data_IF_705350443645
#
_entry.id   IF_705350443645
#
_cell.length_a   1.000
_cell.length_b   1.000
_cell.length_c   1.000
_cell.angle_alpha   90.00
_cell.angle_beta   90.00
_cell.angle_gamma   90.00
#
_symmetry.space_group_name_H-M   'P 1'
#
loop_
_entity.id
_entity.type
_entity.pdbx_description
1 polymer ?
#
# COMPACT_ATOMS: atom_id res chain seq x y z
N UNK A 1 19.55 21.62 -14.28
CA UNK A 1 18.25 20.27 -15.06
C UNK A 1 18.33 19.32 -14.18
N UNK A 2 18.99 19.07 -13.28
CA UNK A 2 19.29 17.07 -12.36
C UNK A 2 18.17 17.47 -11.09
N UNK A 3 17.58 18.49 -10.76
CA UNK A 3 16.52 18.89 -9.69
C UNK A 3 14.98 17.94 -10.24
N UNK A 4 14.83 17.96 -11.38
CA UNK A 4 13.79 17.80 -11.81
C UNK A 4 13.34 16.09 -11.92
N UNK A 5 14.67 15.35 -12.68
CA UNK A 5 14.90 13.75 -12.41
C UNK A 5 14.67 13.55 -11.42
N UNK A 6 15.48 13.86 -10.29
CA UNK A 6 15.39 13.14 -9.26
C UNK A 6 14.44 13.86 -8.18
N UNK A 7 13.31 14.16 -8.47
CA UNK A 7 12.28 13.98 -7.03
C UNK A 7 11.95 13.21 -6.65
N UNK A 8 11.61 13.19 -5.45
CA UNK A 8 11.19 11.85 -4.66
C UNK A 8 9.68 11.65 -4.50
N UNK A 9 9.38 10.43 -4.60
CA UNK A 9 7.68 10.54 -4.99
C UNK A 9 6.70 11.19 -3.50
N UNK A 10 7.32 11.27 -2.52
CA UNK A 10 7.03 11.99 -1.60
C UNK A 10 6.92 13.73 -1.72
N UNK A 11 7.34 14.01 -3.06
CA UNK A 11 7.54 15.64 -2.84
C UNK A 11 6.12 16.05 -2.71
N UNK A 12 4.97 16.16 -3.77
CA UNK A 12 3.52 16.73 -3.16
C UNK A 12 3.33 16.69 -1.66
N UNK A 13 3.43 15.40 -0.82
CA UNK A 13 2.94 14.92 0.01
C UNK A 13 3.92 16.53 1.56
N UNK A 14 5.23 16.24 1.06
CA UNK A 14 6.01 17.05 2.00
C UNK A 14 5.68 18.66 1.49
N UNK A 15 5.35 19.23 0.20
CA UNK A 15 5.02 20.53 0.13
C UNK A 15 3.95 20.83 0.73
N UNK A 16 2.48 19.83 0.93
CA UNK A 16 1.61 19.97 1.06
C UNK A 16 1.92 20.00 3.35
N UNK A 17 2.49 19.48 3.30
CA UNK A 17 2.59 19.94 5.02
C UNK A 17 3.26 21.08 5.21
N UNK A 18 4.73 21.34 4.48
CA UNK A 18 4.69 22.90 4.39
C UNK A 18 4.15 23.85 3.85
N UNK A 19 3.32 23.77 3.75
CA UNK A 19 2.05 25.07 3.30
C UNK A 19 1.32 24.97 3.99
N UNK A 20 0.91 23.94 4.77
CA UNK A 20 0.34 23.85 6.18
C UNK A 20 1.20 24.19 7.71
N UNK A 21 2.29 24.07 7.33
CA UNK A 21 3.11 24.93 8.33
C UNK A 21 3.49 26.04 8.37
N UNK A 22 3.49 26.62 7.19
CA UNK A 22 3.73 28.18 7.14
C UNK A 22 2.39 28.72 7.19
N UNK A 23 0.98 28.11 6.40
CA UNK A 23 0.20 28.70 7.00
C UNK A 23 -0.46 29.08 8.57
N UNK A 24 0.26 27.95 9.21
CA UNK A 24 -0.37 28.03 10.90
C UNK A 24 0.70 28.84 11.37
N UNK A 25 1.99 29.29 10.86
CA UNK A 25 2.81 30.12 11.40
C UNK A 25 1.91 31.97 10.98
N UNK A 26 1.89 32.01 9.80
CA UNK A 26 1.50 33.49 8.94
C UNK A 26 -0.07 33.65 9.25
N UNK A 27 -0.96 32.96 9.75
CA UNK A 27 -1.87 33.01 10.25
C UNK A 27 -3.00 32.02 11.58
N UNK A 28 -2.12 31.73 12.24
CA UNK A 28 -2.44 31.22 13.32
C UNK A 28 -4.49 31.02 14.11
N UNK A 29 -4.96 32.57 13.70
CA UNK A 29 -6.68 32.46 14.51
C UNK A 29 -6.89 32.54 13.23
N UNK A 30 -6.48 32.49 12.09
CA UNK A 30 -7.64 32.32 11.07
C UNK A 30 -7.98 31.23 11.13
N UNK A 31 -9.94 31.54 11.25
CA UNK A 31 -10.68 29.93 10.62
C UNK A 31 -10.82 29.15 9.65
N UNK A 32 -10.65 29.96 8.27
CA UNK A 32 -10.37 29.21 7.20
C UNK A 32 -8.81 27.91 7.48
N UNK A 33 -8.16 28.64 8.13
CA UNK A 33 -6.52 28.36 7.36
C UNK A 33 -6.38 26.94 8.90
N UNK A 34 -7.28 27.07 10.08
CA UNK A 34 -7.28 25.99 10.36
C UNK A 34 -8.43 25.16 10.42
N UNK A 35 -9.42 25.13 9.49
CA UNK A 35 -10.28 24.19 8.62
C UNK A 35 -9.18 23.61 7.59
N UNK A 36 -8.45 24.13 6.70
CA UNK A 36 -7.74 23.78 5.74
C UNK A 36 -6.98 22.47 6.29
N UNK A 37 -5.94 23.05 7.68
CA UNK A 37 -5.04 22.30 8.54
C UNK A 37 -5.70 20.62 8.62
N UNK A 38 -6.67 20.94 9.36
CA UNK A 38 -7.43 19.97 10.24
C UNK A 38 -8.17 18.85 8.60
N UNK A 39 -8.59 19.46 7.75
CA UNK A 39 -8.80 18.79 6.50
C UNK A 39 -7.57 18.05 6.19
N UNK A 40 -6.36 18.51 5.84
CA UNK A 40 -5.04 17.86 5.27
C UNK A 40 -4.47 16.44 6.42
N UNK A 41 -5.11 17.20 7.68
CA UNK A 41 -4.72 16.01 8.45
C UNK A 41 -5.82 14.79 8.57
N UNK A 42 -7.07 14.94 8.35
CA UNK A 42 -8.30 14.05 8.11
C UNK A 42 -7.60 13.14 6.94
N UNK A 43 -7.54 13.64 5.39
CA UNK A 43 -7.36 13.06 4.64
C UNK A 43 -6.07 12.26 4.56
N UNK A 44 -4.96 12.78 5.43
CA UNK A 44 -3.74 11.56 5.60
C UNK A 44 -4.38 10.46 6.51
N UNK A 45 -5.03 10.54 7.68
CA UNK A 45 -5.43 9.87 8.22
C UNK A 45 -6.52 8.84 7.89
N UNK A 46 -6.93 9.04 7.02
CA UNK A 46 -8.02 8.21 6.13
C UNK A 46 -7.69 6.98 4.87
N UNK A 47 -6.51 7.76 4.69
CA UNK A 47 -5.50 7.23 3.39
C UNK A 47 -4.44 5.78 4.46
N UNK A 48 -4.03 6.55 5.40
CA UNK A 48 -3.78 5.50 6.24
C UNK A 48 -4.55 4.27 6.79
N UNK A 49 -5.81 3.96 7.31
CA UNK A 49 -7.15 3.50 7.48
C UNK A 49 -7.35 2.75 6.02
N UNK A 50 -7.32 2.98 4.75
CA UNK A 50 -7.53 1.81 3.88
C UNK A 50 -6.30 0.95 3.82
N UNK A 51 -5.26 1.25 4.05
CA UNK A 51 -4.32 0.40 4.00
C UNK A 51 -4.12 -0.50 4.73
N UNK A 52 -4.59 -1.17 5.46
CA UNK A 52 -4.77 -2.40 6.97
C UNK A 52 -3.12 -3.22 6.01
N UNK A 53 -2.22 -2.81 7.28
CA UNK A 53 -0.91 -3.42 6.96
C UNK A 53 -0.87 -4.97 7.23
N UNK A 54 -1.70 -5.50 6.86
CA UNK A 54 -1.51 -6.98 7.04
C UNK A 54 -0.87 -7.37 5.60
N UNK A 55 0.02 -7.13 4.85
CA UNK A 55 0.32 -7.75 3.64
C UNK A 55 0.43 -8.96 3.23
N UNK A 56 -0.52 -9.27 2.51
CA UNK A 56 -0.89 -10.23 2.02
C UNK A 56 0.19 -11.10 1.08
N UNK A 57 1.22 -10.20 0.32
CA UNK A 57 2.48 -11.09 0.04
C UNK A 57 3.01 -11.14 1.48
N UNK A 58 3.77 -10.82 2.29
CA UNK A 58 4.49 -11.50 3.68
C UNK A 58 3.54 -12.64 4.08
N UNK A 59 2.00 -12.56 4.55
CA UNK A 59 1.35 -13.94 5.01
C UNK A 59 1.12 -14.76 3.91
N UNK A 60 1.42 -14.67 2.51
CA UNK A 60 1.05 -16.01 1.75
C UNK A 60 2.86 -16.19 1.38
N UNK A 61 4.18 -15.55 1.38
CA UNK A 61 5.35 -15.81 1.80
C UNK A 61 5.49 -16.87 2.87
N UNK A 62 5.14 -16.88 4.16
CA UNK A 62 4.84 -17.19 5.52
C UNK A 62 4.52 -18.45 5.13
N UNK A 63 3.13 -18.65 4.44
CA UNK A 63 2.27 -19.82 4.62
C UNK A 63 2.86 -21.09 4.09
N UNK A 64 3.95 -20.11 2.49
CA UNK A 64 4.47 -21.02 1.53
C UNK A 64 5.44 -21.79 2.37
N UNK A 65 6.23 -20.49 2.82
CA UNK A 65 7.40 -21.10 3.63
C UNK A 65 7.10 -22.20 4.77
N UNK A 66 6.03 -21.93 5.31
CA UNK A 66 5.50 -23.30 6.53
C UNK A 66 5.17 -24.53 5.81
N UNK A 67 4.56 -24.45 4.50
CA UNK A 67 3.97 -25.55 3.73
C UNK A 67 5.61 -26.29 3.90
N UNK A 68 6.30 -25.74 3.01
CA UNK A 68 7.79 -26.10 2.34
C UNK A 68 8.60 -26.89 3.71
N UNK A 69 8.73 -26.20 4.50
CA UNK A 69 9.19 -26.70 5.49
C UNK A 69 8.36 -28.55 6.05
N UNK A 70 6.83 -27.92 6.12
CA UNK A 70 6.33 -29.44 6.33
C UNK A 70 6.78 -30.60 5.44
N UNK A 71 6.54 -30.08 4.12
CA UNK A 71 6.57 -31.62 3.31
C UNK A 71 8.49 -31.92 3.47
N UNK A 72 9.05 -30.96 4.10
CA UNK A 72 10.77 -31.10 3.88
C UNK A 72 10.86 -32.43 5.43
N UNK A 73 9.79 -32.25 6.34
CA UNK A 73 9.94 -32.86 7.22
C UNK A 73 9.25 -34.36 7.32
N UNK A 74 8.02 -34.41 6.68
CA UNK A 74 7.45 -35.28 6.05
C UNK A 74 8.44 -36.32 5.23
N UNK A 75 9.42 -35.94 3.96
CA UNK A 75 10.15 -36.68 3.70
C UNK A 75 11.20 -37.19 4.51
N UNK A 76 11.61 -37.18 5.30
CA UNK A 76 12.86 -36.90 6.63
C UNK A 76 12.25 -38.15 7.41
N UNK A 77 10.99 -38.19 7.75
CA UNK A 77 10.27 -38.64 8.52
C UNK A 77 10.02 -40.15 7.84
N UNK A 78 9.85 -39.90 7.06
CA UNK A 78 9.08 -41.29 5.77
C UNK A 78 7.83 -40.92 5.79
N UNK A 79 7.05 -40.07 6.75
CA UNK A 79 5.68 -39.77 6.70
C UNK A 79 5.00 -39.27 5.40
N UNK A 80 3.45 -39.34 5.55
CA UNK A 80 2.82 -38.63 4.18
C UNK A 80 1.70 -37.53 5.02
N UNK A 81 1.31 -36.80 3.89
CA UNK A 81 0.52 -35.67 3.97
C UNK A 81 -0.50 -36.39 3.39
N UNK A 82 -1.49 -35.91 3.88
CA UNK A 82 -3.28 -36.56 3.36
C UNK A 82 -2.89 -34.84 2.15
N UNK A 83 -3.84 -35.52 1.07
CA UNK A 83 -4.20 -34.34 -0.29
C UNK A 83 -5.70 -33.47 0.72
N UNK A 84 -6.05 -33.95 1.51
CA UNK A 84 -6.99 -32.73 2.19
C UNK A 84 -5.86 -31.81 3.11
N UNK A 85 -5.52 -32.18 4.16
CA UNK A 85 -4.15 -31.18 4.20
C UNK A 85 -3.90 -29.70 2.88
N UNK A 86 -2.85 -30.55 2.02
CA UNK A 86 -2.42 -29.99 1.40
C UNK A 86 -3.27 -28.85 0.07
N UNK A 87 -4.68 -29.25 0.21
CA UNK A 87 -5.72 -28.58 0.08
C UNK A 87 -5.97 -27.71 0.68
N UNK A 88 -5.92 -27.64 2.05
CA UNK A 88 -6.05 -26.72 2.68
C UNK A 88 -5.16 -25.63 2.63
N UNK A 89 -4.06 -26.02 2.73
CA UNK A 89 -2.97 -24.96 2.89
C UNK A 89 -2.91 -24.12 1.33
N UNK A 90 -3.13 -24.91 0.58
CA UNK A 90 -3.32 -24.02 -1.02
C UNK A 90 -4.47 -22.94 -0.92
N UNK A 91 -5.58 -23.39 -0.37
CA UNK A 91 -7.27 -22.23 -0.75
C UNK A 91 -6.40 -21.47 0.74
N UNK A 92 -6.01 -21.63 1.64
CA UNK A 92 -5.67 -20.86 2.41
C UNK A 92 -4.82 -19.28 1.75
N UNK A 93 -3.73 -20.12 1.16
CA UNK A 93 -2.98 -18.91 0.60
C UNK A 93 -3.35 -18.54 -0.53
N UNK A 94 -4.47 -18.92 -1.71
CA UNK A 94 -5.37 -18.15 -2.44
C UNK A 94 -6.33 -16.79 -2.04
N UNK A 95 -6.54 -17.75 -0.45
CA UNK A 95 -7.80 -16.52 -0.08
C UNK A 95 -7.09 -15.29 0.29
N UNK A 96 -5.84 -15.78 1.28
CA UNK A 96 -5.08 -14.27 1.51
C UNK A 96 -4.29 -13.55 0.15
N UNK A 97 -4.62 -14.23 -1.30
CA UNK A 97 -4.02 -13.46 -2.30
C UNK A 97 -4.78 -12.74 -2.90
N UNK A 98 -6.49 -13.32 -2.89
CA UNK A 98 -7.32 -12.80 -3.05
C UNK A 98 -7.96 -11.75 -1.89
N UNK A 99 -7.87 -11.66 -1.09
CA UNK A 99 -8.07 -10.70 0.11
C UNK A 99 -8.19 -9.27 -0.26
N UNK A 100 -7.27 -8.86 -1.10
CA UNK A 100 -7.34 -7.26 -1.92
C UNK A 100 -6.46 -7.90 -2.78
N UNK A 101 -6.94 -6.70 -3.94
CA UNK A 101 -5.95 -6.53 -5.36
C UNK A 101 -4.88 -5.32 -5.15
N UNK A 102 -3.75 -6.27 -5.52
CA UNK A 102 -2.22 -5.67 -5.30
C UNK A 102 -2.13 -4.49 -6.30
N UNK A 103 -2.03 -3.54 -6.31
CA UNK A 103 -1.45 -2.12 -7.24
C UNK A 103 -0.44 -2.96 -8.69
N UNK A 104 0.09 -3.18 -8.28
CA UNK A 104 0.67 -3.86 -9.55
C UNK A 104 -0.50 -5.18 -10.48
N UNK A 105 -1.00 -5.16 -9.64
CA UNK A 105 -2.23 -6.28 -10.76
C UNK A 105 -3.53 -5.19 -11.20
N UNK A 106 -3.87 -4.06 -10.48
CA UNK A 106 -4.32 -3.05 -11.29
C UNK A 106 -3.68 -2.45 -12.32
N UNK A 107 -2.46 -1.82 -11.96
CA UNK A 107 -1.44 -1.62 -13.01
C UNK A 107 -1.63 -2.56 -14.40
N UNK A 108 -1.18 -3.64 -13.98
CA UNK A 108 -1.32 -4.80 -15.29
C UNK A 108 -2.57 -4.65 -15.90
N UNK A 109 -3.99 -4.38 -15.05
CA UNK A 109 -5.14 -4.89 -15.84
C UNK A 109 -5.50 -3.37 -16.54
N UNK A 110 -4.87 -2.30 -16.22
CA UNK A 110 -4.73 -0.76 -17.03
C UNK A 110 -3.90 -1.25 -18.42
N UNK A 111 -3.18 -2.05 -17.82
CA UNK A 111 -1.80 -2.41 -19.34
C UNK A 111 -2.31 -3.15 -20.43
N UNK A 112 -3.66 -3.67 -19.91
CA UNK A 112 -3.95 -4.62 -20.91
C UNK A 112 -5.29 -3.85 -21.62
N UNK A 113 -6.04 -3.06 -20.75
CA UNK A 113 -6.65 -1.78 -21.69
C UNK A 113 -6.07 -0.91 -22.51
N UNK A 114 -4.95 -0.73 -22.66
CA UNK A 114 -3.94 0.18 -22.97
C UNK A 114 -3.80 -0.62 -24.39
N UNK A 115 -2.76 -1.62 -23.92
CA UNK A 115 -2.56 -2.39 -25.49
C UNK A 115 -3.99 -3.37 -26.24
N UNK A 116 -5.21 -2.99 -25.79
CA UNK A 116 -6.28 -3.34 -26.63
C UNK A 116 -6.78 -2.24 -26.95
N UNK A 117 -6.53 -1.19 -26.81
CA UNK A 117 -6.74 0.65 -27.39
C UNK A 117 -7.95 0.27 -27.11
N UNK A 118 -8.47 -0.08 -25.79
CA UNK A 118 -10.02 0.67 -24.86
C UNK A 118 -9.87 1.83 -24.10
N UNK A 119 -10.24 2.28 -23.75
CA UNK A 119 -10.87 3.50 -22.77
C UNK A 119 -10.74 2.42 -21.43
N UNK A 120 -9.37 3.29 -20.46
CA UNK A 120 -9.31 2.78 -19.24
C UNK A 120 -11.04 2.91 -18.54
N UNK A 121 -11.57 2.36 -17.59
CA UNK A 121 -12.48 2.21 -16.92
C UNK A 121 -12.16 3.51 -15.27
N UNK A 122 -13.18 4.26 -15.59
CA UNK A 122 -12.74 5.34 -14.55
C UNK A 122 -12.36 4.74 -13.15
N UNK A 123 -13.15 3.33 -13.10
CA UNK A 123 -13.30 2.82 -11.52
C UNK A 123 -12.01 2.20 -11.30
N UNK A 124 -11.51 1.80 -12.25
CA UNK A 124 -9.91 1.33 -11.88
C UNK A 124 -9.15 2.47 -12.16
N UNK A 125 -9.21 3.33 -12.96
CA UNK A 125 -8.00 4.44 -12.65
C UNK A 125 -7.96 4.98 -10.77
N UNK A 126 -9.71 5.31 -10.77
CA UNK A 126 -10.00 5.60 -9.52
C UNK A 126 -9.20 5.09 -8.19
N UNK A 127 -9.14 3.54 -8.41
CA UNK A 127 -8.62 2.13 -7.49
C UNK A 127 -7.34 2.39 -7.81
N UNK A 128 -6.48 2.68 -8.45
CA UNK A 128 -5.00 2.97 -9.17
C UNK A 128 -5.05 4.57 -8.28
N UNK A 129 -5.40 5.42 -7.99
CA UNK A 129 -4.70 6.14 -7.66
C UNK A 129 -5.72 6.58 -5.69
N UNK A 130 -6.48 5.37 -5.59
CA UNK A 130 -6.59 5.56 -4.09
C UNK A 130 -5.59 5.04 -3.54
N UNK A 131 -5.20 3.83 -3.89
CA UNK A 131 -3.97 2.52 -3.67
C UNK A 131 -2.63 3.51 -3.38
N UNK A 132 -2.79 3.73 -4.50
CA UNK A 132 -0.89 4.67 -4.36
C UNK A 132 -1.14 6.17 -3.75
N UNK A 133 -2.29 6.81 -3.20
CA UNK A 133 -2.16 7.80 -2.26
C UNK A 133 -2.08 7.22 -0.61
N UNK A 134 -2.75 5.78 -0.73
CA UNK A 134 -2.77 5.19 0.14
C UNK A 134 -1.34 4.74 0.66
N UNK A 135 -0.73 4.08 -0.43
CA UNK A 135 1.38 3.66 -0.28
C UNK A 135 1.82 5.03 0.29
N UNK A 136 1.60 5.77 -0.69
CA UNK A 136 2.39 7.25 -0.51
C UNK A 136 1.92 7.93 1.32
N UNK A 137 0.65 7.95 1.20
CA UNK A 137 0.57 8.28 3.47
C UNK A 137 1.59 7.27 3.74
N UNK A 138 1.09 6.13 3.65
CA UNK A 138 1.99 5.16 4.92
C UNK A 138 3.67 5.15 4.50
N UNK A 139 4.62 5.57 3.62
CA UNK A 139 5.55 5.74 3.26
C UNK A 139 5.99 7.09 3.98
N UNK A 140 5.22 8.13 3.69
CA UNK A 140 5.32 9.33 4.09
C UNK A 140 5.34 9.22 5.85
N UNK A 141 4.39 8.94 6.24
CA UNK A 141 3.77 8.18 7.76
C UNK A 141 5.81 7.92 8.32
N UNK A 142 5.94 6.50 7.96
CA UNK A 142 6.94 5.95 8.38
C UNK A 142 8.60 6.56 7.99
N UNK A 143 8.62 7.86 7.38
CA UNK A 143 9.54 8.22 7.16
C UNK A 143 9.88 9.17 7.87
N UNK A 144 8.62 9.97 8.46
CA UNK A 144 8.39 10.80 9.58
C UNK A 144 8.82 9.91 11.17
N UNK A 145 8.39 9.25 11.08
CA UNK A 145 8.71 8.19 12.34
C UNK A 145 10.54 7.34 12.02
N UNK A 146 10.84 7.59 11.50
CA UNK A 146 12.36 7.00 11.55
C UNK A 146 13.20 8.57 11.11
N UNK A 147 12.86 9.33 11.15
CA UNK A 147 13.80 10.43 10.73
C UNK A 147 14.15 10.72 13.13
N UNK A 148 15.71 11.15 12.97
CA UNK A 148 15.62 11.36 14.54
C UNK A 148 15.32 12.38 15.37
N UNK A 149 15.02 11.75 16.03
CA UNK A 149 14.45 12.77 17.06
C UNK A 149 15.60 14.19 17.80
N UNK A 150 15.46 15.56 16.58
CA UNK A 150 16.31 16.36 16.62
C UNK A 150 16.60 16.70 18.09
#
# INVERSE_FOLDING_TARGET
>A
MNTLENLSPLAGLRTADASVALANQLWPTDPEQIAQSQRWQRLLQARLGSERADSSYFQVQQRLQALSDKLLEQEQTRGSLTLSYLKTQVYQMQSELNRETPLEELLRQLAVSVEQQQPASPVLLKQIDERWNALLSRYHQLTQQAAPAR
#
